data_IF_151371481126
#
_entry.id   IF_151371481126
#
_cell.length_a   1.000
_cell.length_b   1.000
_cell.length_c   1.000
_cell.angle_alpha   90.00
_cell.angle_beta   90.00
_cell.angle_gamma   90.00
#
_symmetry.space_group_name_H-M   'P 1'
#
loop_
_entity.id
_entity.type
_entity.pdbx_description
1 polymer ?
#
# COMPACT_ATOMS: atom_id res chain seq x y z
N UNK A 1 -2.92 9.12 -12.38
CA UNK A 1 -2.99 7.92 -12.21
C UNK A 1 -3.45 7.26 -13.83
N UNK A 2 -3.22 6.41 -14.31
CA UNK A 2 -3.19 5.72 -15.56
C UNK A 2 -3.66 4.46 -15.41
N UNK A 3 -4.65 3.68 -15.72
CA UNK A 3 -4.96 2.42 -15.82
C UNK A 3 -5.07 1.74 -17.32
N UNK A 4 -4.61 0.58 -17.61
CA UNK A 4 -5.31 -0.23 -18.67
C UNK A 4 -3.79 -0.87 -19.43
N UNK A 5 -4.00 -0.65 -20.92
CA UNK A 5 -3.24 -1.67 -21.80
C UNK A 5 -2.45 -0.65 -22.07
N UNK A 6 -0.85 -1.04 -21.13
CA UNK A 6 0.59 -0.60 -20.78
C UNK A 6 1.57 -1.19 -21.25
N UNK A 7 2.20 -0.78 -23.22
CA UNK A 7 3.83 -1.50 -23.38
C UNK A 7 3.27 -1.23 -25.12
N UNK A 8 4.11 -1.73 -25.67
CA UNK A 8 4.51 -1.91 -26.69
C UNK A 8 3.90 -2.82 -27.76
N UNK A 9 3.73 -2.93 -29.33
CA UNK A 9 2.90 -3.72 -29.92
C UNK A 9 3.39 -5.69 -29.98
N UNK A 10 4.75 -5.80 -29.35
CA UNK A 10 4.80 -7.12 -29.25
C UNK A 10 4.26 -7.46 -27.19
N UNK A 11 4.20 -6.79 -26.72
CA UNK A 11 3.85 -7.11 -25.07
C UNK A 11 3.25 -5.77 -24.71
N UNK A 12 1.85 -6.32 -24.45
CA UNK A 12 0.66 -5.15 -23.64
C UNK A 12 0.24 -6.28 -22.33
N UNK A 13 0.47 -5.39 -21.05
CA UNK A 13 -0.03 -5.74 -19.70
C UNK A 13 -0.97 -4.41 -19.06
N UNK A 14 -2.09 -5.39 -18.74
CA UNK A 14 -2.99 -4.28 -18.47
C UNK A 14 -2.66 -4.08 -17.01
N UNK A 15 -2.21 -2.95 -16.48
CA UNK A 15 -1.54 -3.06 -14.91
C UNK A 15 -1.97 -0.86 -14.82
N UNK A 16 -1.85 -0.64 -13.61
CA UNK A 16 -2.06 0.77 -13.37
C UNK A 16 -0.55 1.09 -13.18
N UNK A 17 -0.67 2.51 -13.52
CA UNK A 17 1.10 3.52 -13.04
C UNK A 17 0.76 4.79 -12.16
N UNK A 18 1.38 5.16 -11.76
CA UNK A 18 1.41 6.53 -11.43
C UNK A 18 1.99 6.45 -9.95
N UNK A 19 2.39 7.62 -8.70
CA UNK A 19 2.15 7.61 -7.37
C UNK A 19 1.72 6.72 -6.67
N UNK A 20 0.45 5.96 -6.64
CA UNK A 20 0.18 5.53 -5.58
C UNK A 20 0.60 4.36 -6.27
N UNK A 21 1.03 3.65 -6.63
CA UNK A 21 1.78 2.12 -7.42
C UNK A 21 2.85 2.19 -6.29
N UNK A 22 3.91 3.49 -6.78
CA UNK A 22 4.79 3.20 -5.82
C UNK A 22 5.01 3.73 -4.37
N UNK A 23 3.88 3.80 -3.98
CA UNK A 23 3.65 4.29 -2.76
C UNK A 23 3.19 2.95 -1.74
N UNK A 24 2.30 2.14 -2.82
CA UNK A 24 2.13 0.70 -2.31
C UNK A 24 3.53 -0.12 -2.40
N UNK A 25 4.09 -0.33 -3.37
CA UNK A 25 5.13 -1.19 -3.24
C UNK A 25 6.50 -0.36 -1.99
N UNK A 26 6.50 0.31 -1.66
CA UNK A 26 6.94 1.26 -0.80
C UNK A 26 6.20 0.23 0.79
N UNK A 27 5.21 0.63 0.63
CA UNK A 27 4.09 0.04 1.86
C UNK A 27 4.37 -1.43 2.38
N UNK A 28 4.61 -2.20 1.25
CA UNK A 28 4.74 -3.57 1.10
C UNK A 28 6.09 -3.67 1.91
N UNK A 29 6.91 -3.01 1.65
CA UNK A 29 8.40 -3.23 2.10
C UNK A 29 8.54 -2.85 3.64
N UNK A 30 7.83 -2.06 4.18
CA UNK A 30 7.66 -2.22 5.56
C UNK A 30 6.68 -3.47 6.40
N UNK A 31 6.27 -4.04 5.71
CA UNK A 31 5.68 -5.11 6.17
C UNK A 31 6.80 -5.38 7.71
N UNK A 32 7.89 -6.44 6.68
CA UNK A 32 8.53 -7.13 7.54
C UNK A 32 9.57 -6.15 8.53
N UNK A 33 9.92 -4.69 8.28
CA UNK A 33 10.52 -4.23 9.80
C UNK A 33 9.59 -4.18 10.74
N UNK A 34 8.47 -3.88 10.34
CA UNK A 34 7.19 -3.67 11.44
C UNK A 34 6.24 -5.11 12.38
N UNK A 35 7.17 -6.26 11.66
CA UNK A 35 6.45 -7.56 11.93
C UNK A 35 4.82 -7.58 11.30
N UNK A 36 4.29 -6.90 10.30
CA UNK A 36 2.88 -7.04 9.88
C UNK A 36 2.86 -8.01 8.46
N UNK A 37 1.86 -8.66 8.74
CA UNK A 37 1.22 -9.19 7.44
C UNK A 37 0.72 -8.50 6.25
N UNK A 38 -0.47 -7.62 7.08
CA UNK A 38 -0.72 -6.41 5.97
C UNK A 38 -0.36 -5.42 6.79
N UNK A 39 -0.26 -4.20 6.21
CA UNK A 39 0.06 -2.87 6.12
C UNK A 39 -0.79 -2.29 5.10
N UNK A 40 -1.80 -1.06 5.24
CA UNK A 40 -2.85 -0.33 5.04
C UNK A 40 -2.69 1.13 5.61
N UNK A 41 -2.69 2.32 4.21
CA UNK A 41 -2.64 3.55 4.08
C UNK A 41 -3.91 4.13 5.07
N UNK A 42 -3.58 5.30 5.41
CA UNK A 42 -4.71 6.51 6.23
C UNK A 42 -6.03 6.25 5.28
N UNK A 43 -6.23 6.10 4.01
CA UNK A 43 -7.15 6.19 3.44
C UNK A 43 -8.12 5.17 3.03
N UNK A 44 -7.25 3.90 3.60
CA UNK A 44 -7.51 2.20 3.61
C UNK A 44 -8.35 2.45 4.93
N UNK A 45 -7.60 2.60 6.26
CA UNK A 45 -8.14 2.16 7.50
C UNK A 45 -9.26 3.03 7.80
N UNK A 46 -9.96 4.13 7.08
CA UNK A 46 -10.67 5.16 7.35
C UNK A 46 -12.23 4.46 7.32
N UNK A 47 -12.23 3.16 6.15
CA UNK A 47 -13.12 2.54 5.93
C UNK A 47 -12.55 1.06 6.06
N UNK A 48 -11.97 0.59 6.95
CA UNK A 48 -11.47 -1.04 7.28
C UNK A 48 -12.60 -0.49 9.01
N UNK A 49 -13.04 -2.07 8.94
CA UNK A 49 -13.51 -2.33 10.84
C UNK A 49 -12.51 -2.13 12.01
N UNK A 50 -11.60 -3.02 11.49
CA UNK A 50 -10.51 -3.02 12.45
C UNK A 50 -9.15 -2.87 12.13
N UNK A 51 -8.40 -1.83 12.56
CA UNK A 51 -7.25 -1.95 11.91
C UNK A 51 -6.51 -0.69 13.77
N UNK A 52 -5.54 -1.02 13.44
CA UNK A 52 -4.33 -0.60 14.44
C UNK A 52 -2.96 0.57 13.86
N UNK A 53 -2.93 1.57 14.43
CA UNK A 53 -1.86 2.80 13.90
C UNK A 53 -0.16 2.28 14.41
N UNK A 54 0.59 2.34 13.79
CA UNK A 54 2.14 2.11 13.31
C UNK A 54 2.65 3.15 13.01
N UNK A 55 2.07 4.36 13.52
CA UNK A 55 2.34 5.61 13.86
C UNK A 55 3.23 6.20 11.39
N UNK A 56 3.25 7.25 11.84
CA UNK A 56 4.45 7.67 10.43
C UNK A 56 5.32 7.42 10.30
N UNK A 57 5.82 7.38 8.96
CA UNK A 57 6.62 6.43 8.43
C UNK A 57 7.12 7.41 7.03
N UNK A 58 8.46 7.42 6.86
CA UNK A 58 8.89 7.75 5.54
C UNK A 58 9.60 7.09 4.83
N UNK A 59 8.64 7.18 3.31
CA UNK A 59 8.48 5.94 2.28
C UNK A 59 9.67 6.38 1.54
N UNK A 60 10.38 5.43 0.94
CA UNK A 60 11.29 6.16 -0.46
C UNK A 60 10.54 6.46 -1.45
N UNK A 61 10.82 7.74 -2.05
CA UNK A 61 10.23 8.53 -3.23
C UNK A 61 8.80 8.95 -2.82
N UNK A 62 8.30 9.20 -1.70
CA UNK A 62 6.68 9.58 -1.17
C UNK A 62 7.52 10.64 -0.85
N UNK A 63 6.85 12.28 -1.04
CA UNK A 63 7.15 13.09 -0.62
C UNK A 63 6.77 13.76 1.17
N UNK A 64 5.97 12.87 1.49
CA UNK A 64 5.43 13.45 3.30
C UNK A 64 5.60 11.92 3.82
N UNK A 65 5.57 11.82 4.97
CA UNK A 65 5.53 10.65 6.09
C UNK A 65 4.13 9.99 5.85
N UNK A 66 3.74 8.77 5.87
CA UNK A 66 2.96 8.29 5.72
C UNK A 66 2.20 7.88 6.65
N UNK A 67 0.70 7.93 7.21
CA UNK A 67 0.41 7.24 8.52
C UNK A 67 0.05 5.79 8.17
N UNK A 68 0.60 4.64 8.58
CA UNK A 68 0.51 3.17 8.40
C UNK A 68 0.08 2.49 9.33
N UNK A 69 -0.92 1.66 8.84
CA UNK A 69 -1.95 1.04 9.92
C UNK A 69 -1.64 -0.79 9.78
N UNK A 70 -1.56 -1.24 10.60
CA UNK A 70 -1.97 -2.92 10.35
C UNK A 70 -3.54 -2.83 10.30
N UNK A 71 -3.78 -4.28 9.72
CA UNK A 71 -4.92 -4.70 9.61
C UNK A 71 -5.29 -5.64 10.49
N UNK A 72 -6.64 -6.05 11.56
CA UNK A 72 -6.26 -7.14 12.60
C UNK A 72 -7.30 -8.00 12.05
N UNK A 73 -6.62 -8.97 12.18
CA UNK A 73 -7.23 -10.43 11.25
C UNK A 73 -8.47 -10.46 12.04
N UNK A 74 -9.92 -10.72 11.14
CA UNK A 74 -10.69 -11.40 11.95
C UNK A 74 -10.22 -12.80 12.92
N UNK A 75 -10.83 -12.93 14.48
CA UNK A 75 -10.59 -14.28 15.23
C UNK A 75 -10.44 -15.35 13.76
N UNK A 76 -9.98 -15.94 13.19
CA UNK A 76 -10.33 -17.37 12.77
C UNK A 76 -11.37 -18.08 13.59
N UNK A 77 -12.59 -18.28 13.16
CA UNK A 77 -13.82 -19.22 13.97
C UNK A 77 -13.40 -20.58 13.70
#
# INVERSE_FOLDING_TARGET
MFYGNIGGAPRLDFTVIGPAVNEVAQMSAMCRPLAQDVIVSQAFADVLPAVVALGSHRLRGVAQAQALHAVVPAARN
#
